data_IF_527353763757
#
_entry.id   IF_527353763757
#
_cell.length_a   1.000
_cell.length_b   1.000
_cell.length_c   1.000
_cell.angle_alpha   90.00
_cell.angle_beta   90.00
_cell.angle_gamma   90.00
#
_symmetry.space_group_name_H-M   'P 1'
#
loop_
_entity.id
_entity.type
_entity.pdbx_description
1 polymer ?
#
# COMPACT_ATOMS: atom_id res chain seq x y z
N UNK A 1 9.62 14.79 -1.15
CA UNK A 1 9.74 14.21 -2.80
C UNK A 1 8.78 13.70 -2.65
N UNK A 2 7.28 13.48 -3.27
CA UNK A 2 6.28 12.62 -3.44
C UNK A 2 6.26 11.86 -4.37
N UNK A 3 6.66 10.61 -4.05
CA UNK A 3 6.49 9.22 -5.15
C UNK A 3 4.79 9.20 -5.56
N UNK A 4 4.42 10.43 -6.58
CA UNK A 4 2.77 10.07 -6.95
C UNK A 4 3.22 8.71 -8.08
N UNK A 5 4.09 8.13 -8.73
CA UNK A 5 3.95 7.33 -9.59
C UNK A 5 4.00 6.02 -10.11
N UNK A 6 4.85 5.05 -8.83
CA UNK A 6 4.75 4.07 -8.28
C UNK A 6 3.73 3.35 -8.50
N UNK A 7 2.34 3.64 -8.00
CA UNK A 7 1.19 2.99 -8.17
C UNK A 7 0.25 3.07 -9.25
N UNK A 8 0.89 3.97 -10.17
CA UNK A 8 0.67 3.36 -11.80
C UNK A 8 1.16 2.61 -12.73
N UNK A 9 2.18 1.73 -12.18
CA UNK A 9 2.98 0.62 -12.58
C UNK A 9 2.22 -0.69 -11.48
N UNK A 10 1.29 -0.33 -10.59
CA UNK A 10 1.21 -1.69 -9.75
C UNK A 10 0.09 -2.40 -10.93
N UNK A 11 0.18 -3.83 -10.75
CA UNK A 11 -0.79 -4.77 -11.24
C UNK A 11 -2.40 -4.44 -10.56
N UNK A 12 -3.25 -4.11 -11.70
CA UNK A 12 -4.76 -3.57 -11.12
C UNK A 12 -5.23 -4.56 -10.59
N UNK A 13 -6.43 -3.99 -9.43
CA UNK A 13 -7.09 -5.64 -9.03
C UNK A 13 -7.93 -6.05 -10.10
N UNK A 14 -8.66 -7.16 -10.05
CA UNK A 14 -9.52 -7.47 -10.82
C UNK A 14 -10.69 -7.23 -10.11
N UNK A 15 -10.93 -7.28 -8.57
CA UNK A 15 -12.11 -7.50 -8.21
C UNK A 15 -12.52 -5.72 -8.18
N UNK A 16 -11.53 -4.92 -8.40
CA UNK A 16 -12.04 -3.60 -8.25
C UNK A 16 -11.60 -2.39 -9.25
N UNK A 17 -12.53 -1.91 -10.21
CA UNK A 17 -12.14 -1.20 -11.38
C UNK A 17 -11.06 0.02 -10.52
N UNK A 18 -10.29 0.20 -11.35
CA UNK A 18 -9.33 1.97 -10.84
C UNK A 18 -8.45 1.71 -9.29
N UNK A 19 -8.80 0.16 -9.09
CA UNK A 19 -7.56 -0.28 -7.74
C UNK A 19 -6.28 -0.66 -8.00
N UNK A 20 -5.48 -0.58 -7.45
CA UNK A 20 -4.51 -1.56 -7.51
C UNK A 20 -4.00 -2.43 -6.33
N UNK A 21 -2.81 -3.53 -6.79
CA UNK A 21 -2.41 -4.50 -5.60
C UNK A 21 -0.84 -3.95 -5.92
N UNK A 22 -0.85 -3.88 -3.84
CA UNK A 22 0.60 -3.80 -3.94
C UNK A 22 0.52 -3.72 -2.01
N UNK A 23 2.06 -3.42 -1.60
CA UNK A 23 2.25 -3.35 -0.58
C UNK A 23 2.48 -1.82 -0.05
N UNK A 24 1.21 -0.76 0.47
CA UNK A 24 1.03 -0.53 1.18
C UNK A 24 1.99 -0.33 2.63
N UNK A 25 2.53 1.15 2.64
CA UNK A 25 2.98 1.35 4.22
C UNK A 25 2.23 2.11 5.00
N UNK A 26 2.24 1.89 5.96
CA UNK A 26 1.11 3.13 6.75
C UNK A 26 1.38 2.65 8.25
N UNK A 27 1.02 3.87 9.15
CA UNK A 27 0.85 3.73 10.47
C UNK A 27 -0.37 3.10 11.05
N UNK A 28 -0.05 2.38 11.73
CA UNK A 28 -1.68 1.53 12.20
C UNK A 28 -2.07 1.59 13.57
N UNK A 29 -1.23 3.11 14.27
CA UNK A 29 -1.42 3.62 15.61
C UNK A 29 -1.78 4.76 15.25
N UNK A 30 -2.83 5.84 16.47
CA UNK A 30 -3.53 6.97 15.98
C UNK A 30 -1.72 7.83 15.81
N UNK A 31 -1.42 9.16 15.53
CA UNK A 31 -2.83 9.52 14.47
C UNK A 31 -2.21 8.53 13.09
N UNK A 32 -3.44 7.84 12.44
CA UNK A 32 -3.05 7.44 11.45
C UNK A 32 -2.39 8.26 9.84
N UNK A 33 -1.83 7.60 8.86
CA UNK A 33 -0.93 7.99 8.55
C UNK A 33 -0.86 6.75 6.83
N UNK A 34 -1.18 6.93 5.89
CA UNK A 34 -0.50 6.54 4.59
C UNK A 34 0.25 6.81 3.98
N UNK A 35 1.53 5.94 3.54
CA UNK A 35 2.61 6.78 3.56
C UNK A 35 2.31 6.86 1.75
N UNK A 36 2.41 5.66 1.54
CA UNK A 36 2.51 4.61 -0.51
C UNK A 36 2.43 3.50 -0.17
N UNK A 37 2.38 3.02 -2.01
CA UNK A 37 2.37 1.02 -1.85
C UNK A 37 2.98 1.30 -2.81
N UNK A 38 3.81 -0.17 -2.83
CA UNK A 38 4.92 -0.10 -3.24
C UNK A 38 4.74 -1.81 -4.44
N UNK A 39 5.43 -1.94 -5.31
CA UNK A 39 5.51 -3.26 -5.86
C UNK A 39 6.28 -4.32 -5.24
N UNK A 40 6.76 -3.96 -4.32
CA UNK A 40 7.70 -4.76 -3.49
C UNK A 40 7.89 -4.96 -2.17
N UNK A 41 7.33 -6.06 -1.43
CA UNK A 41 7.48 -5.82 -0.19
C UNK A 41 8.93 -5.33 0.38
N UNK A 42 9.95 -5.73 -0.26
CA UNK A 42 11.27 -5.47 0.64
C UNK A 42 11.76 -3.73 0.65
N UNK A 43 10.88 -3.10 -0.62
CA UNK A 43 11.10 -2.24 -0.94
C UNK A 43 10.54 -1.15 0.38
N UNK A 44 8.94 -2.12 0.14
CA UNK A 44 8.07 -1.31 1.38
C UNK A 44 8.65 -1.46 2.55
N UNK A 45 9.42 -2.92 3.21
CA UNK A 45 9.61 -2.76 4.18
C UNK A 45 10.96 -1.49 4.62
N UNK A 46 11.88 -1.52 3.68
CA UNK A 46 12.65 -0.61 3.88
C UNK A 46 12.47 0.84 3.88
N UNK A 47 11.77 1.16 3.54
CA UNK A 47 10.68 2.54 3.55
C UNK A 47 9.89 2.41 4.97
N UNK A 48 9.28 1.70 5.39
CA UNK A 48 8.70 1.56 6.96
C UNK A 48 9.79 1.71 7.79
N UNK A 49 11.04 1.10 7.53
CA UNK A 49 11.86 1.15 8.89
C UNK A 49 12.77 2.54 8.63
N UNK A 50 12.98 3.09 7.59
CA UNK A 50 13.46 4.12 7.37
C UNK A 50 12.20 5.72 7.87
N UNK A 51 11.14 5.21 8.21
CA UNK A 51 10.02 5.88 8.72
C UNK A 51 9.81 5.46 10.25
N UNK A 52 10.64 4.61 10.90
CA UNK A 52 10.40 3.92 12.01
C UNK A 52 9.12 3.30 12.97
N UNK A 53 9.45 3.56 14.11
CA UNK A 53 8.77 2.55 14.99
C UNK A 53 7.23 2.89 15.05
N UNK A 54 6.32 1.93 14.90
CA UNK A 54 4.82 2.47 14.25
C UNK A 54 4.14 2.54 12.70
N UNK A 55 5.47 1.76 11.91
CA UNK A 55 4.90 2.07 10.27
C UNK A 55 4.75 0.44 10.31
N UNK A 56 3.99 0.13 9.32
CA UNK A 56 3.58 -1.54 8.92
C UNK A 56 3.80 -1.75 7.60
N UNK A 57 4.08 -2.51 7.02
CA UNK A 57 3.79 -3.16 5.79
C UNK A 57 2.32 -4.03 5.41
N UNK A 58 1.65 -3.65 4.80
CA UNK A 58 0.30 -4.64 4.74
C UNK A 58 0.01 -4.70 3.11
N UNK A 59 -0.13 -5.66 2.45
CA UNK A 59 -0.96 -6.15 1.15
C UNK A 59 -2.13 -5.87 1.32
N UNK A 60 -2.10 -4.83 -0.30
CA UNK A 60 -4.05 -3.82 0.17
C UNK A 60 -3.99 -3.81 -1.38
N UNK A 61 -5.17 -3.28 -1.52
CA UNK A 61 -6.08 -2.38 -2.89
C UNK A 61 -5.59 -1.29 -2.61
N UNK A 62 -5.65 -0.39 -3.13
CA UNK A 62 -4.84 0.94 -3.78
C UNK A 62 -5.71 1.80 -4.53
N UNK A 63 -6.48 2.56 -4.30
CA UNK A 63 -6.82 3.65 -5.15
C UNK A 63 -6.72 4.50 -5.91
N UNK A 64 -6.43 4.63 -7.19
CA UNK A 64 -5.73 5.64 -7.98
C UNK A 64 -6.31 6.73 -7.94
N UNK A 65 -5.42 7.80 -7.73
CA UNK A 65 -6.16 9.44 -7.26
C UNK A 65 -6.55 9.30 -5.91
N UNK A 66 -6.58 8.50 -5.09
CA UNK A 66 -7.02 8.36 -3.69
C UNK A 66 -6.22 8.36 -2.46
N UNK A 67 -6.40 8.12 -1.18
CA UNK A 67 -5.96 8.04 -0.28
C UNK A 67 -6.45 6.49 0.44
N UNK A 68 -7.23 6.17 -0.45
CA UNK A 68 -8.03 4.71 -0.09
C UNK A 68 -6.84 4.09 -0.40
N UNK A 69 -6.87 2.94 1.15
CA UNK A 69 -6.18 2.02 1.21
C UNK A 69 -6.48 0.92 2.03
N UNK A 70 -7.41 -0.06 0.93
CA UNK A 70 -7.71 -1.27 1.89
C UNK A 70 -6.47 -2.52 2.06
N UNK A 71 -6.27 -2.70 3.13
CA UNK A 71 -5.42 -3.96 3.65
C UNK A 71 -6.19 -4.98 4.36
N UNK A 72 -5.47 -6.42 4.42
CA UNK A 72 -6.84 -7.51 4.29
C UNK A 72 -7.17 -7.87 3.37
N UNK A 73 -6.94 -8.11 1.83
CA UNK A 73 -7.79 -8.59 1.13
C UNK A 73 -7.23 -9.92 1.15
N UNK A 74 -7.74 -11.03 1.92
CA UNK A 74 -7.73 -12.47 1.89
C UNK A 74 -7.73 -12.57 0.41
N UNK A 75 -6.73 -13.14 -0.26
CA UNK A 75 -7.07 -14.24 -1.84
C UNK A 75 -8.23 -14.65 -1.21
N UNK A 76 -9.16 -14.70 -1.97
CA UNK A 76 -10.40 -15.78 -1.82
C UNK A 76 -9.36 -16.92 -1.97
N UNK A 77 -9.59 -18.13 -1.04
CA UNK A 77 -8.99 -19.22 -0.81
C UNK A 77 -9.57 -19.97 -2.00
N UNK A 78 -8.61 -20.08 -2.65
CA UNK A 78 -8.83 -21.32 -4.13
C UNK A 78 -8.62 -22.78 -3.64
#
# INVERSE_FOLDING_TARGET
>A
MSIRSLAKHLPPDPSRAGWVLGWGVLRDRHPWHFVDVYADQKTAEAEAQRRGKGYVVEFGSHRLGSRDFVCGVTLPEG
#
